data_IF_851971911889
#
_entry.id   IF_851971911889
#
_cell.length_a   1.000
_cell.length_b   1.000
_cell.length_c   1.000
_cell.angle_alpha   90.00
_cell.angle_beta   90.00
_cell.angle_gamma   90.00
#
_symmetry.space_group_name_H-M   'P 1'
#
loop_
_entity.id
_entity.type
_entity.pdbx_description
1 polymer ?
#
# COMPACT_ATOMS: atom_id res chain seq x y z
N UNK A 1 1.18 -21.17 -7.28
CA UNK A 1 1.20 -19.69 -7.56
C UNK A 1 2.26 -19.36 -8.50
N UNK A 2 3.20 -19.86 -8.85
CA UNK A 2 4.65 -19.61 -9.74
C UNK A 2 3.49 -19.77 -11.05
N UNK A 3 3.23 -20.83 -11.42
CA UNK A 3 2.68 -21.57 -12.33
C UNK A 3 1.64 -20.87 -13.05
N UNK A 4 0.94 -19.76 -12.39
CA UNK A 4 0.05 -18.81 -12.77
C UNK A 4 0.41 -17.52 -12.40
N UNK A 5 1.62 -17.14 -11.98
CA UNK A 5 2.10 -15.39 -12.29
C UNK A 5 3.15 -15.83 -13.53
N UNK A 6 4.06 -17.02 -13.65
CA UNK A 6 5.44 -17.04 -14.84
C UNK A 6 4.95 -16.40 -15.95
N UNK A 7 3.39 -16.44 -16.61
CA UNK A 7 3.67 -15.84 -17.65
C UNK A 7 3.46 -14.37 -18.11
N UNK A 8 3.21 -13.78 -16.66
CA UNK A 8 3.51 -12.22 -16.75
C UNK A 8 4.82 -11.86 -16.03
N UNK A 9 5.46 -12.72 -15.36
CA UNK A 9 6.96 -12.55 -14.93
C UNK A 9 7.82 -11.73 -15.81
N UNK A 10 8.44 -10.40 -15.11
CA UNK A 10 9.76 -10.24 -16.55
C UNK A 10 10.84 -11.27 -16.41
N UNK A 11 11.50 -11.21 -17.64
CA UNK A 11 12.57 -12.02 -17.86
C UNK A 11 13.72 -12.63 -16.61
N UNK A 12 13.86 -11.21 -15.94
CA UNK A 12 15.22 -11.50 -14.96
C UNK A 12 14.49 -12.16 -13.63
N UNK A 13 13.01 -12.16 -13.21
CA UNK A 13 12.52 -12.65 -11.88
C UNK A 13 13.00 -13.86 -11.29
N UNK A 14 13.51 -14.76 -12.15
CA UNK A 14 13.64 -15.98 -11.11
C UNK A 14 15.12 -15.64 -10.62
N UNK A 15 16.00 -14.62 -11.78
CA UNK A 15 17.50 -14.61 -11.04
C UNK A 15 17.70 -13.61 -10.04
N UNK A 16 16.73 -12.79 -9.79
CA UNK A 16 16.61 -11.84 -8.80
C UNK A 16 15.89 -12.00 -7.65
N UNK A 17 14.92 -13.28 -8.12
CA UNK A 17 14.34 -13.56 -6.50
C UNK A 17 14.97 -14.31 -5.57
N UNK A 18 16.07 -15.40 -5.69
CA UNK A 18 17.41 -15.17 -4.99
C UNK A 18 18.09 -14.10 -4.08
N UNK A 19 17.94 -13.00 -4.84
CA UNK A 19 18.88 -11.84 -3.97
C UNK A 19 17.47 -10.70 -3.21
N UNK A 20 16.29 -10.71 -4.22
CA UNK A 20 15.47 -9.87 -3.39
C UNK A 20 14.10 -10.17 -3.38
N UNK A 21 14.35 -11.60 -2.86
CA UNK A 21 13.10 -12.47 -2.06
C UNK A 21 11.74 -11.53 -1.89
N UNK A 22 11.75 -10.77 -0.88
CA UNK A 22 10.73 -10.44 -0.17
C UNK A 22 9.90 -9.25 -1.71
N UNK A 23 10.61 -8.71 -2.38
CA UNK A 23 10.12 -8.02 -3.87
C UNK A 23 9.35 -8.63 -4.29
N UNK A 24 10.33 -9.97 -4.64
CA UNK A 24 10.03 -10.70 -6.09
C UNK A 24 8.94 -11.69 -5.44
N UNK A 25 8.31 -11.76 -4.24
CA UNK A 25 7.22 -12.66 -3.79
C UNK A 25 6.44 -11.46 -3.92
N UNK A 26 6.39 -10.73 -3.50
CA UNK A 26 5.40 -9.32 -3.44
C UNK A 26 4.62 -9.54 -4.66
N UNK A 27 5.67 -8.95 -5.85
CA UNK A 27 4.90 -8.87 -7.12
C UNK A 27 4.01 -10.22 -7.87
N UNK A 28 4.69 -11.40 -7.21
CA UNK A 28 4.03 -12.54 -7.58
C UNK A 28 2.95 -12.64 -6.85
N UNK A 29 2.83 -12.62 -5.43
CA UNK A 29 1.61 -12.84 -4.69
C UNK A 29 0.79 -11.69 -5.09
N UNK A 30 0.71 -10.11 -5.29
CA UNK A 30 0.34 -9.63 -5.75
C UNK A 30 -0.44 -9.97 -7.02
N UNK A 31 0.08 -10.33 -8.07
CA UNK A 31 -0.02 -10.53 -9.57
C UNK A 31 -1.08 -12.17 -9.56
N UNK A 32 -0.71 -13.11 -8.49
CA UNK A 32 -1.74 -14.00 -8.17
C UNK A 32 -2.94 -13.91 -7.57
N UNK A 33 -3.28 -12.92 -6.94
CA UNK A 33 -4.22 -12.65 -6.09
C UNK A 33 -5.03 -11.98 -7.16
N UNK A 34 -4.85 -11.22 -7.93
CA UNK A 34 -5.44 -10.38 -8.75
C UNK A 34 -5.88 -11.15 -9.84
N UNK A 35 -4.86 -12.30 -10.30
CA UNK A 35 -5.92 -13.01 -11.41
C UNK A 35 -6.94 -14.33 -11.00
N UNK A 36 -7.03 -14.56 -9.35
CA UNK A 36 -7.91 -15.11 -8.59
C UNK A 36 -8.95 -14.47 -8.87
N UNK A 37 -9.04 -12.69 -8.66
CA UNK A 37 -10.02 -12.11 -8.56
C UNK A 37 -10.67 -11.77 -9.81
N UNK A 38 -10.01 -12.52 -10.44
CA UNK A 38 -10.50 -12.89 -12.40
C UNK A 38 -9.82 -10.78 -13.31
N UNK A 39 -8.69 -10.66 -12.74
CA UNK A 39 -8.27 -9.78 -13.74
C UNK A 39 -7.30 -9.95 -14.99
N UNK A 40 -7.77 -9.19 -15.54
CA UNK A 40 -6.97 -9.25 -16.82
C UNK A 40 -5.58 -8.85 -17.25
N UNK A 41 -4.46 -9.45 -16.64
CA UNK A 41 -3.02 -9.03 -16.21
C UNK A 41 -2.43 -9.37 -17.85
N UNK A 42 -1.59 -7.98 -18.48
CA UNK A 42 -1.53 -8.10 -19.03
C UNK A 42 0.18 -8.95 -19.90
N UNK A 43 0.32 -9.64 -20.33
CA UNK A 43 1.79 -10.40 -20.68
C UNK A 43 3.11 -8.91 -20.74
N UNK A 44 4.09 -9.09 -19.67
CA UNK A 44 4.95 -8.53 -20.30
C UNK A 44 6.15 -8.73 -21.25
N UNK A 45 5.92 -7.79 -22.60
CA UNK A 45 6.70 -7.69 -24.18
C UNK A 45 7.72 -7.20 -23.54
N UNK A 46 7.94 -6.57 -22.76
CA UNK A 46 9.73 -5.12 -21.86
C UNK A 46 9.41 -5.52 -20.34
N UNK A 47 11.03 -4.88 -19.89
CA UNK A 47 11.13 -4.79 -18.79
C UNK A 47 11.32 -3.52 -18.34
N UNK A 48 10.27 -2.65 -19.47
CA UNK A 48 10.20 -1.31 -19.10
C UNK A 48 8.94 -0.88 -18.53
N UNK A 49 8.63 0.17 -17.85
CA UNK A 49 7.36 0.54 -17.14
C UNK A 49 7.41 -0.31 -15.71
N UNK A 50 5.68 0.46 -15.18
CA UNK A 50 5.46 -0.59 -14.21
C UNK A 50 5.01 -1.94 -14.11
N UNK A 51 5.60 -2.17 -12.76
CA UNK A 51 4.98 -4.15 -12.28
C UNK A 51 4.32 -5.12 -13.38
N UNK A 52 2.89 -4.46 -12.95
CA UNK A 52 1.88 -4.90 -13.28
C UNK A 52 0.93 -3.79 -14.35
N UNK A 53 0.63 -4.59 -15.72
CA UNK A 53 -0.77 -3.68 -16.24
C UNK A 53 -1.59 -4.71 -16.44
N UNK A 54 -2.95 -4.14 -15.98
CA UNK A 54 -4.17 -4.59 -16.55
C UNK A 54 -5.03 -3.95 -17.33
N UNK A 55 -5.48 -4.55 -18.46
CA UNK A 55 -6.75 -3.99 -19.67
C UNK A 55 -7.89 -4.41 -19.35
N UNK A 56 -9.05 -3.73 -18.39
CA UNK A 56 -10.12 -4.23 -18.38
C UNK A 56 -11.32 -2.90 -19.25
N UNK A 57 -12.02 -2.88 -19.98
CA UNK A 57 -12.95 -2.14 -19.95
C UNK A 57 -12.41 -1.14 -20.83
N UNK A 58 -11.71 -1.13 -21.50
CA UNK A 58 -10.93 0.10 -22.69
C UNK A 58 -10.08 0.94 -21.28
N UNK A 59 -10.23 0.29 -20.08
CA UNK A 59 -9.04 1.38 -18.98
C UNK A 59 -8.04 0.30 -19.00
N UNK A 60 -6.98 1.40 -18.63
CA UNK A 60 -5.07 0.43 -18.15
C UNK A 60 -5.13 0.99 -16.91
N UNK A 61 -4.86 -0.39 -15.70
CA UNK A 61 -4.53 -0.12 -14.47
C UNK A 61 -3.25 -0.45 -14.14
N UNK A 62 -2.53 0.52 -14.13
CA UNK A 62 -1.04 0.38 -13.67
C UNK A 62 -0.76 -0.39 -12.19
N UNK A 63 0.25 -1.19 -12.03
CA UNK A 63 0.48 -1.54 -10.38
C UNK A 63 1.98 -1.25 -10.66
N UNK A 64 2.54 -0.51 -9.46
CA UNK A 64 4.30 -0.69 -9.04
C UNK A 64 4.26 -0.89 -7.80
N UNK A 65 4.27 -1.81 -7.51
CA UNK A 65 5.20 -2.85 -6.43
C UNK A 65 5.78 -2.56 -5.77
N UNK A 66 6.19 -2.68 -4.30
CA UNK A 66 7.27 -2.35 -3.08
C UNK A 66 7.43 -3.09 -1.64
N UNK A 67 8.09 -3.77 -1.64
CA UNK A 67 8.48 -4.42 0.08
C UNK A 67 9.35 -3.53 0.50
N UNK A 68 9.33 -2.85 1.32
CA UNK A 68 10.04 -1.84 2.68
C UNK A 68 10.92 -2.64 2.93
N UNK A 69 12.04 -2.67 2.86
CA UNK A 69 13.34 -2.96 4.12
C UNK A 69 13.08 -2.78 5.30
N UNK A 70 13.48 -3.07 6.77
CA UNK A 70 13.75 -2.75 7.96
C UNK A 70 14.51 -1.44 7.58
N UNK A 71 15.50 -1.54 6.86
CA UNK A 71 16.35 0.06 6.62
C UNK A 71 17.38 -0.64 7.41
N UNK A 72 18.63 0.83 7.34
CA UNK A 72 19.66 0.52 8.01
C UNK A 72 19.69 0.39 9.71
N UNK A 73 19.83 -0.72 9.92
CA UNK A 73 19.66 -0.83 11.36
C UNK A 73 20.44 -0.43 12.75
N UNK A 74 21.52 1.05 11.92
CA UNK A 74 22.02 2.03 12.53
C UNK A 74 20.98 3.23 12.66
N UNK A 75 20.35 3.34 11.81
CA UNK A 75 18.94 4.67 11.67
C UNK A 75 18.05 4.41 12.77
N UNK A 76 17.83 5.08 13.89
CA UNK A 76 16.83 5.27 14.86
C UNK A 76 15.05 5.20 13.83
N UNK A 77 14.95 5.67 12.77
CA UNK A 77 14.04 5.83 12.12
C UNK A 77 13.56 4.58 11.58
N UNK A 78 14.92 3.23 11.34
CA UNK A 78 14.41 2.42 10.73
C UNK A 78 13.59 0.92 11.59
N UNK A 79 12.96 0.61 10.72
CA UNK A 79 11.89 -0.58 11.64
C UNK A 79 12.68 -1.46 12.34
N UNK A 80 12.87 -1.56 13.85
CA UNK A 80 13.59 -2.52 14.62
C UNK A 80 13.23 -4.20 14.36
N UNK A 81 14.22 -5.20 14.09
CA UNK A 81 14.56 -6.60 13.94
C UNK A 81 13.62 -6.59 15.80
N UNK A 82 12.46 -7.04 15.75
CA UNK A 82 11.98 -7.25 17.52
C UNK A 82 11.90 -8.57 17.83
N UNK A 83 12.18 -9.98 17.09
CA UNK A 83 12.38 -11.30 16.90
C UNK A 83 12.85 -11.73 18.08
N UNK A 84 13.95 -10.81 18.24
CA UNK A 84 15.06 -11.18 19.05
C UNK A 84 14.91 -10.64 20.27
N UNK A 85 13.90 -9.57 20.22
CA UNK A 85 13.44 -8.99 21.92
C UNK A 85 11.99 -10.19 22.38
N UNK A 86 11.19 -10.30 21.29
CA UNK A 86 10.44 -11.43 21.83
C UNK A 86 10.82 -13.08 22.08
N UNK A 87 12.18 -13.50 21.43
CA UNK A 87 12.76 -14.88 22.44
C UNK A 87 13.27 -14.18 23.41
N UNK A 88 13.06 -13.36 24.12
CA UNK A 88 13.62 -12.99 25.43
C UNK A 88 12.72 -12.32 26.45
N UNK A 89 11.46 -12.79 25.87
CA UNK A 89 10.40 -12.12 27.07
C UNK A 89 10.48 -10.76 27.37
N UNK A 90 10.86 -9.62 26.38
CA UNK A 90 10.56 -8.25 26.53
C UNK A 90 9.40 -7.64 25.51
N UNK A 91 8.49 -7.45 26.36
CA UNK A 91 7.37 -6.62 25.22
C UNK A 91 7.88 -5.84 24.39
N UNK A 92 8.17 -5.69 23.20
CA UNK A 92 8.62 -4.52 22.23
C UNK A 92 7.56 -3.87 21.64
N UNK A 93 7.44 -2.38 22.26
CA UNK A 93 6.50 -1.53 21.64
C UNK A 93 6.06 -1.47 19.99
N UNK A 94 4.69 -1.88 19.57
CA UNK A 94 4.89 -1.50 17.72
C UNK A 94 5.42 -0.80 17.19
N UNK A 95 6.49 -0.79 16.41
CA UNK A 95 7.11 0.20 16.37
C UNK A 95 6.33 1.09 15.15
N UNK A 96 5.21 1.90 15.14
CA UNK A 96 4.35 2.41 13.94
C UNK A 96 4.82 3.50 13.26
N UNK A 97 5.90 4.47 14.39
CA UNK A 97 5.69 6.03 13.27
C UNK A 97 7.27 4.89 12.26
N UNK A 98 7.90 4.11 12.99
CA UNK A 98 9.20 3.66 11.82
C UNK A 98 8.91 2.96 10.18
N UNK A 99 7.26 2.47 11.04
CA UNK A 99 6.71 1.83 9.54
C UNK A 99 5.87 2.79 8.71
N UNK A 100 5.05 3.68 9.46
CA UNK A 100 4.57 5.16 8.89
C UNK A 100 5.89 5.95 8.29
N UNK A 101 7.12 5.47 8.10
CA UNK A 101 8.45 6.22 7.88
C UNK A 101 8.66 5.83 6.19
N UNK A 102 8.42 4.08 6.49
CA UNK A 102 8.60 3.69 5.21
C UNK A 102 7.59 3.68 4.37
N UNK A 103 6.36 3.12 4.72
CA UNK A 103 5.31 3.73 3.95
C UNK A 103 5.32 5.17 3.17
N UNK A 104 5.55 5.92 3.61
CA UNK A 104 5.22 7.47 2.83
C UNK A 104 6.95 7.57 2.15
N UNK A 105 7.92 6.95 2.49
CA UNK A 105 9.02 7.17 1.94
C UNK A 105 8.70 6.16 0.12
N UNK A 106 7.83 5.03 0.80
CA UNK A 106 7.86 4.47 -0.41
C UNK A 106 6.46 4.80 -1.61
N UNK A 107 5.52 5.28 -0.66
CA UNK A 107 4.97 6.11 -1.93
C UNK A 107 5.20 7.42 -2.48
N UNK A 108 6.31 7.81 -2.05
CA UNK A 108 7.10 9.53 -2.89
C UNK A 108 7.98 8.57 -3.57
N UNK A 109 8.84 7.79 -3.41
CA UNK A 109 9.47 7.31 -4.23
C UNK A 109 8.53 6.63 -5.69
N UNK A 110 7.68 5.72 -5.57
CA UNK A 110 6.82 5.52 -6.22
C UNK A 110 6.34 5.89 -7.17
N UNK A 111 5.58 7.11 -6.82
CA UNK A 111 5.19 8.59 -7.24
C UNK A 111 6.22 9.30 -7.82
N UNK A 112 7.09 9.32 -7.26
CA UNK A 112 8.06 9.80 -8.26
C UNK A 112 8.88 9.28 -10.07
N UNK A 113 8.63 7.73 -9.62
CA UNK A 113 8.66 6.70 -10.99
C UNK A 113 7.46 6.51 -11.66
N UNK A 114 6.41 7.18 -11.17
CA UNK A 114 5.03 7.09 -12.18
C UNK A 114 5.26 8.45 -13.04
N UNK A 115 5.81 9.69 -12.46
CA UNK A 115 6.40 10.72 -12.97
C UNK A 115 7.14 10.59 -14.26
N UNK A 116 8.12 9.38 -13.77
CA UNK A 116 9.09 9.14 -15.01
C UNK A 116 8.78 8.60 -15.85
N UNK A 117 7.78 7.62 -15.83
CA UNK A 117 6.51 7.13 -16.73
C UNK A 117 5.73 7.51 -17.66
N UNK A 118 5.56 8.64 -16.72
CA UNK A 118 4.22 9.62 -17.63
C UNK A 118 5.15 10.58 -18.29
N UNK A 119 6.69 10.73 -18.03
CA UNK A 119 7.12 11.53 -19.03
C UNK A 119 7.75 11.03 -20.38
N UNK A 120 7.95 9.72 -20.01
CA UNK A 120 8.12 9.09 -21.07
C UNK A 120 7.38 8.32 -21.92
N UNK A 121 6.48 8.60 -22.04
CA UNK A 121 4.63 8.33 -22.29
C UNK A 121 4.48 6.54 -22.24
N UNK A 122 5.27 6.17 -21.43
CA UNK A 122 5.33 4.97 -21.00
C UNK A 122 3.65 4.19 -20.26
N UNK A 123 3.43 5.08 -19.11
CA UNK A 123 1.63 5.66 -18.73
C UNK A 123 1.27 6.54 -19.28
N UNK A 124 -0.01 6.74 -19.73
CA UNK A 124 -0.98 7.92 -19.89
C UNK A 124 -1.21 8.37 -18.92
N UNK A 125 -1.48 9.78 -18.74
CA UNK A 125 -2.75 10.24 -17.96
C UNK A 125 -3.92 10.16 -18.11
N UNK A 126 -4.80 9.18 -18.83
CA UNK A 126 -6.12 8.23 -18.96
C UNK A 126 -6.10 7.08 -17.95
N UNK A 127 -4.81 6.91 -17.50
CA UNK A 127 -4.59 5.33 -16.93
C UNK A 127 -4.82 5.42 -15.35
N UNK A 128 -4.97 4.70 -14.82
CA UNK A 128 -4.90 4.42 -12.71
C UNK A 128 -3.76 4.05 -12.77
N UNK A 129 -3.18 4.80 -11.85
CA UNK A 129 -2.27 4.25 -11.26
C UNK A 129 -2.20 3.66 -9.92
N UNK A 130 -1.67 2.61 -9.17
CA UNK A 130 -1.50 2.33 -7.87
C UNK A 130 -0.02 2.15 -7.32
N UNK A 131 -0.31 2.34 -6.56
CA UNK A 131 0.81 1.76 -5.54
C UNK A 131 0.74 0.55 -4.70
N UNK A 132 1.48 -0.63 -5.07
CA UNK A 132 1.08 -1.83 -4.04
C UNK A 132 2.13 -2.03 -3.33
N UNK A 133 1.88 -1.85 -1.87
CA UNK A 133 2.74 -1.71 -0.62
C UNK A 133 2.61 -3.24 0.40
N UNK A 134 3.70 -3.86 0.55
CA UNK A 134 3.38 -5.19 1.21
C UNK A 134 4.56 -6.13 0.93
N UNK A 135 4.58 -7.23 1.52
CA UNK A 135 4.92 -8.73 1.29
C UNK A 135 6.47 -8.37 2.12
N UNK A 136 6.75 -7.52 3.07
CA UNK A 136 8.15 -7.38 3.61
C UNK A 136 7.83 -8.02 5.37
N UNK A 137 8.63 -8.89 5.51
CA UNK A 137 8.48 -8.89 7.12
C UNK A 137 9.01 -7.59 7.66
N UNK A 138 9.20 -6.45 7.52
CA UNK A 138 9.42 -5.76 8.54
C UNK A 138 7.59 -4.80 8.93
N UNK A 139 6.73 -5.78 8.07
CA UNK A 139 5.00 -5.41 8.70
C UNK A 139 4.82 -6.34 9.60
N UNK A 140 5.70 -7.81 9.50
CA UNK A 140 4.97 -8.43 10.82
C UNK A 140 4.60 -8.11 12.11
N UNK A 141 4.87 -7.16 12.46
CA UNK A 141 4.17 -6.46 13.94
C UNK A 141 3.33 -5.41 13.69
N UNK A 142 2.82 -5.52 12.55
CA UNK A 142 1.40 -4.64 12.19
C UNK A 142 0.19 -5.33 12.79
N UNK A 143 -0.87 -4.78 13.74
CA UNK A 143 -1.93 -6.09 14.53
C UNK A 143 -3.00 -5.98 12.91
N UNK A 144 -3.69 -6.65 12.62
CA UNK A 144 -4.48 -6.71 11.56
C UNK A 144 -6.28 -6.44 11.77
N UNK A 145 -5.83 -6.19 13.30
CA UNK A 145 -7.76 -5.43 13.93
C UNK A 145 -7.67 -4.16 13.86
N UNK A 146 -6.89 -3.39 13.25
CA UNK A 146 -7.00 -2.14 13.17
C UNK A 146 -6.76 -1.09 11.66
N UNK A 147 -6.93 0.38 11.98
CA UNK A 147 -6.90 1.24 10.61
C UNK A 147 -5.52 0.35 9.75
N UNK A 148 -5.09 0.41 8.83
CA UNK A 148 -3.39 -0.18 8.40
C UNK A 148 -2.94 1.37 8.36
N UNK A 149 -1.38 0.87 8.74
CA UNK A 149 -0.71 2.51 9.00
C UNK A 149 -0.77 2.60 7.95
N UNK A 150 -0.42 2.47 6.51
CA UNK A 150 -0.47 2.70 5.56
C UNK A 150 -1.54 3.85 5.28
N UNK A 151 -2.88 3.78 5.87
CA UNK A 151 -3.72 4.62 6.17
C UNK A 151 -3.24 5.73 6.82
N UNK A 152 -2.57 5.43 7.73
CA UNK A 152 -2.22 6.71 8.72
C UNK A 152 -0.75 7.68 8.33
N UNK A 153 -0.31 6.91 7.70
CA UNK A 153 1.09 7.23 6.60
C UNK A 153 0.76 8.27 5.74
N UNK A 154 -0.97 8.67 5.44
CA UNK A 154 -0.99 9.35 3.64
C UNK A 154 -2.52 10.43 4.64
N UNK A 155 -3.17 9.71 5.35
CA UNK A 155 -3.97 10.73 6.07
C UNK A 155 -3.50 10.96 7.38
N UNK A 156 -3.65 12.00 7.99
CA UNK A 156 -3.51 12.55 9.38
C UNK A 156 -4.98 12.42 10.20
N UNK A 157 -4.64 10.33 10.06
CA UNK A 157 -5.68 10.04 10.94
C UNK A 157 -5.08 9.61 11.87
N UNK A 158 -4.98 9.35 13.56
CA UNK A 158 -4.77 8.52 14.31
C UNK A 158 -5.24 7.30 14.91
N UNK A 159 -6.74 6.76 14.23
CA UNK A 159 -7.34 5.88 14.65
C UNK A 159 -9.11 6.28 14.57
N UNK A 160 -9.33 4.67 14.00
CA UNK A 160 -10.81 4.95 14.21
C UNK A 160 -11.33 5.43 15.56
N UNK A 161 -12.51 6.45 14.94
CA UNK A 161 -13.35 6.82 16.19
C UNK A 161 -14.65 6.26 15.84
N UNK A 162 -15.07 4.98 16.05
CA UNK A 162 -16.14 4.29 16.13
C UNK A 162 -17.61 5.80 16.48
N UNK A 163 -18.18 6.22 15.72
CA UNK A 163 -19.54 7.01 15.78
C UNK A 163 -20.46 6.00 16.23
N UNK A 164 -21.06 5.88 17.43
CA UNK A 164 -21.84 4.59 17.50
C UNK A 164 -23.02 5.25 16.32
N UNK A 165 -24.01 4.53 15.24
CA UNK A 165 -24.33 4.38 14.37
C UNK A 165 -25.75 5.09 15.40
N UNK A 166 -26.10 6.07 14.21
CA UNK A 166 -27.41 6.56 14.47
C UNK A 166 -28.61 6.02 13.99
N UNK A 167 -29.64 5.58 14.38
CA UNK A 167 -31.22 5.05 13.95
C UNK A 167 -31.19 5.27 12.50
N UNK A 168 -30.75 6.64 12.47
CA UNK A 168 -30.48 7.17 10.75
C UNK A 168 -29.57 6.68 9.88
N UNK A 169 -28.53 6.44 10.25
CA UNK A 169 -26.88 6.29 9.45
C UNK A 169 -26.05 5.52 10.29
N UNK A 170 -26.45 4.14 9.84
CA UNK A 170 -25.88 2.90 10.61
C UNK A 170 -24.25 2.31 9.94
N UNK A 171 -23.56 3.35 9.23
CA UNK A 171 -22.11 3.21 8.79
C UNK A 171 -21.32 4.15 8.90
N UNK A 172 -21.44 5.14 9.23
CA UNK A 172 -20.35 6.29 9.61
C UNK A 172 -20.18 6.06 10.20
N UNK A 173 -18.36 6.48 10.19
CA UNK A 173 -17.26 6.47 11.02
C UNK A 173 -16.62 7.89 11.03
N UNK A 174 -17.00 9.13 11.92
CA UNK A 174 -16.25 10.18 11.97
C UNK A 174 -14.95 9.96 12.67
N UNK A 175 -13.95 10.29 11.82
CA UNK A 175 -12.38 10.12 12.95
C UNK A 175 -11.97 11.34 12.83
N UNK A 176 -11.74 11.67 14.29
CA UNK A 176 -10.84 12.77 14.83
C UNK A 176 -9.34 12.77 14.17
N UNK A 177 -9.62 14.09 13.34
CA UNK A 177 -7.98 14.56 12.93
C UNK A 177 -7.13 15.15 14.12
N UNK A 178 -5.81 14.67 14.37
CA UNK A 178 -5.43 14.70 15.43
C UNK A 178 -3.59 14.96 15.37
N UNK A 179 -3.50 14.53 14.19
CA UNK A 179 -1.99 14.26 14.13
C UNK A 179 -1.56 14.58 12.69
N UNK A 180 -1.04 15.59 12.35
CA UNK A 180 -0.63 16.12 10.72
C UNK A 180 0.67 15.60 10.58
N UNK A 181 1.47 15.10 11.31
CA UNK A 181 2.85 14.65 11.06
C UNK A 181 3.62 13.51 11.70
N UNK A 182 4.24 12.67 10.79
CA UNK A 182 5.33 11.42 11.79
C UNK A 182 6.32 12.20 11.98
N UNK A 183 6.42 11.79 13.23
CA UNK A 183 7.50 12.26 13.87
C UNK A 183 9.53 11.39 13.42
N UNK A 184 10.23 12.46 12.99
CA UNK A 184 10.97 11.83 12.43
C UNK A 184 12.46 11.79 13.08
N UNK A 185 13.26 10.90 13.91
CA UNK A 185 14.39 11.61 14.97
C UNK A 185 15.29 12.15 13.83
N UNK A 186 16.33 13.42 13.89
CA UNK A 186 17.36 14.19 13.31
C UNK A 186 17.35 14.11 12.70
N UNK A 187 15.53 14.84 12.34
CA UNK A 187 15.31 15.45 10.91
C UNK A 187 13.84 16.04 11.03
N UNK A 188 13.42 16.58 9.78
CA UNK A 188 12.04 17.35 9.89
C UNK A 188 10.99 16.07 9.64
N UNK A 189 9.84 16.36 10.48
CA UNK A 189 8.62 15.50 10.40
C UNK A 189 8.26 15.25 9.25
N UNK A 190 7.31 14.22 8.91
CA UNK A 190 7.00 13.96 7.31
C UNK A 190 5.45 14.08 7.64
N UNK A 191 4.72 14.76 6.54
CA UNK A 191 3.30 14.94 6.94
C UNK A 191 2.48 13.97 6.39
N UNK A 192 0.95 13.44 7.12
CA UNK A 192 0.42 12.90 6.75
C UNK A 192 -0.88 13.38 5.67
N UNK A 193 -0.62 13.95 4.93
CA UNK A 193 -1.17 14.86 3.91
C UNK A 193 -1.21 14.49 2.26
N UNK A 194 -0.35 13.12 2.33
CA UNK A 194 -0.24 12.85 0.92
C UNK A 194 -1.11 12.89 -0.47
N UNK A 195 -2.25 12.30 0.25
CA UNK A 195 -3.10 12.32 -0.29
C UNK A 195 -4.52 12.79 -0.25
N UNK A 196 -3.93 14.42 0.35
CA UNK A 196 -4.44 15.74 0.52
C UNK A 196 -3.92 16.38 -0.38
N UNK A 197 -2.69 16.20 -0.84
CA UNK A 197 -2.32 16.97 -1.48
C UNK A 197 -2.52 17.17 -3.28
N UNK A 198 -2.40 17.84 -3.85
CA UNK A 198 -2.55 17.33 -5.25
C UNK A 198 -0.85 17.62 -6.21
N UNK A 199 -0.08 17.23 -5.02
CA UNK A 199 1.66 16.86 -5.67
C UNK A 199 1.04 15.20 -5.62
N UNK A 200 0.26 14.51 -5.59
CA UNK A 200 0.24 12.79 -5.61
C UNK A 200 -0.88 12.96 -6.71
N UNK A 201 -2.01 13.72 -7.14
CA UNK A 201 -3.01 13.42 -8.01
C UNK A 201 -2.79 12.57 -8.87
N UNK A 202 -1.55 12.60 -9.62
CA UNK A 202 -1.20 11.32 -10.39
C UNK A 202 -1.38 10.00 -9.98
N UNK A 203 -1.60 9.83 -8.63
CA UNK A 203 -1.44 8.08 -7.90
C UNK A 203 -2.95 8.49 -7.14
N UNK A 204 -3.77 7.08 -8.06
CA UNK A 204 -4.69 6.54 -7.96
C UNK A 204 -5.17 6.04 -6.20
N UNK A 205 -4.28 5.11 -6.00
CA UNK A 205 -4.10 4.77 -4.23
C UNK A 205 -3.20 3.89 -4.40
N UNK A 206 -3.55 3.16 -2.75
CA UNK A 206 -2.70 2.28 -2.19
C UNK A 206 -3.39 1.07 -2.44
N UNK A 207 -2.60 -0.37 -2.76
CA UNK A 207 -2.75 -1.40 -2.49
C UNK A 207 -1.92 -2.30 -1.57
N UNK A 208 -2.17 -2.15 0.12
CA UNK A 208 -1.60 -2.47 1.23
C UNK A 208 -2.28 -3.76 1.44
N UNK A 209 -0.30 -4.57 1.76
CA UNK A 209 -1.10 -5.77 2.56
C UNK A 209 0.30 -5.87 3.64
N UNK A 210 0.22 -6.13 4.74
CA UNK A 210 1.44 -7.08 6.04
C UNK A 210 1.43 -8.24 5.46
N UNK A 211 1.45 -9.17 5.23
CA UNK A 211 1.53 -10.26 4.27
C UNK A 211 2.99 -10.47 3.65
N UNK A 212 3.56 -10.86 4.19
CA UNK A 212 5.32 -11.46 4.04
C UNK A 212 5.46 -13.02 3.69
N UNK A 213 6.58 -13.36 2.73
CA UNK A 213 6.73 -14.95 2.46
C UNK A 213 6.86 -15.72 3.65
N UNK A 214 6.46 -15.58 4.72
CA UNK A 214 6.59 -16.55 6.04
C UNK A 214 4.99 -16.29 6.72
N UNK A 215 4.15 -15.31 6.06
CA UNK A 215 2.93 -15.78 6.30
C UNK A 215 1.91 -16.00 5.31
N UNK A 216 2.43 -16.70 4.17
CA UNK A 216 1.41 -17.22 3.45
C UNK A 216 0.84 -18.61 3.22
N UNK A 217 0.77 -19.07 4.31
CA UNK A 217 -0.13 -20.49 4.66
C UNK A 217 -1.22 -20.11 4.57
N UNK A 218 -1.77 -18.75 5.11
CA UNK A 218 -2.79 -18.52 5.44
C UNK A 218 -3.65 -17.87 3.97
N UNK A 219 -4.77 -19.23 3.52
CA UNK A 219 -5.09 -18.78 2.64
C UNK A 219 -6.08 -17.87 2.26
N UNK A 220 -6.55 -16.96 2.86
CA UNK A 220 -6.87 -15.79 3.09
C UNK A 220 -5.92 -14.35 2.41
N UNK A 221 -6.95 -14.07 1.56
CA UNK A 221 -5.59 -12.48 1.01
C UNK A 221 -6.21 -11.14 2.25
N UNK A 222 -5.48 -10.41 2.49
CA UNK A 222 -5.52 -9.17 2.98
C UNK A 222 -5.47 -7.89 2.52
N UNK A 223 -5.20 -8.03 1.39
CA UNK A 223 -5.29 -7.03 0.61
C UNK A 223 -6.43 -5.93 0.86
N UNK A 224 -5.68 -4.49 1.32
CA UNK A 224 -6.65 -3.01 1.94
C UNK A 224 -6.26 -2.31 0.44
N UNK A 225 -7.20 -1.58 -0.23
CA UNK A 225 -7.40 -0.69 -0.98
C UNK A 225 -7.90 0.51 -0.34
N UNK A 226 -6.89 1.47 -0.15
CA UNK A 226 -6.89 2.71 0.27
C UNK A 226 -7.16 3.60 -1.02
N UNK A 227 -8.09 4.82 -1.05
CA UNK A 227 -8.09 5.57 -2.30
C UNK A 227 -7.17 7.01 -1.77
N UNK A 228 -6.76 7.87 -3.22
CA UNK A 228 -6.60 8.81 -3.13
C UNK A 228 -7.34 10.30 -3.41
N UNK A 229 -7.69 10.98 -2.04
CA UNK A 229 -9.15 11.61 -2.41
C UNK A 229 -9.01 12.67 -3.38
N UNK A 230 -7.51 13.14 -4.09
CA UNK A 230 -6.87 14.21 -4.60
C UNK A 230 -6.79 13.49 -6.31
N UNK A 231 -6.97 11.93 -6.23
CA UNK A 231 -6.65 11.36 -7.50
C UNK A 231 -7.56 12.13 -8.54
N UNK A 232 -6.06 12.40 -9.53
CA UNK A 232 -7.23 12.76 -11.10
C UNK A 232 -8.42 11.30 -11.72
N UNK A 233 -7.85 10.22 -11.27
CA UNK A 233 -8.65 8.99 -12.03
C UNK A 233 -8.80 8.23 -10.63
N UNK A 234 -9.74 7.81 -9.91
CA UNK A 234 -10.00 6.70 -9.00
C UNK A 234 -10.53 5.17 -9.55
N UNK A 235 -9.95 4.50 -8.81
CA UNK A 235 -10.35 2.84 -9.25
C UNK A 235 -11.73 2.76 -8.88
N UNK A 236 -12.26 1.71 -9.74
CA UNK A 236 -13.69 1.71 -9.95
C UNK A 236 -13.98 1.21 -7.68
N UNK A 237 -15.21 1.38 -7.33
CA UNK A 237 -15.25 0.45 -6.17
C UNK A 237 -15.61 -0.49 -6.35
N UNK A 238 -15.29 -1.49 -5.18
CA UNK A 238 -14.98 -3.30 -5.74
C UNK A 238 -14.37 -3.40 -7.04
N UNK A 239 -13.11 -3.14 -7.27
CA UNK A 239 -12.67 -3.44 -8.51
C UNK A 239 -12.30 -4.81 -8.44
N UNK A 240 -11.68 -4.90 -7.25
CA UNK A 240 -11.31 -6.42 -6.86
C UNK A 240 -11.80 -6.82 -5.50
N UNK A 241 -11.47 -8.02 -4.87
CA UNK A 241 -11.49 -9.11 -4.19
C UNK A 241 -10.77 -8.43 -2.75
N UNK A 242 -11.44 -7.04 -2.28
CA UNK A 242 -10.48 -6.64 -0.85
C UNK A 242 -11.07 -7.10 -0.16
N UNK A 243 -10.20 -7.13 1.27
CA UNK A 243 -10.11 -7.78 2.41
C UNK A 243 -10.63 -6.42 3.62
N UNK A 244 -10.28 -5.25 2.75
CA UNK A 244 -10.92 -3.66 3.05
C UNK A 244 -10.77 -3.01 2.17
N UNK A 245 -12.10 -2.30 2.22
CA UNK A 245 -11.85 -0.75 1.33
C UNK A 245 -12.32 -0.09 2.05
N UNK A 246 -11.92 1.49 1.79
CA UNK A 246 -12.72 2.75 1.93
C UNK A 246 -13.06 3.40 0.79
N UNK A 247 -13.59 4.10 1.48
CA UNK A 247 -14.19 5.66 0.63
C UNK A 247 -13.81 7.17 1.55
N UNK A 248 -13.39 7.90 1.39
CA UNK A 248 -13.13 9.41 1.86
C UNK A 248 -13.81 10.36 0.86
N UNK A 249 -14.73 11.20 2.09
CA UNK A 249 -14.56 12.38 1.69
C UNK A 249 -14.94 13.29 2.72
N UNK A 250 -15.15 14.84 2.44
CA UNK A 250 -14.68 16.11 3.42
C UNK A 250 -13.08 16.23 2.99
N UNK A 251 -12.76 17.17 3.72
CA UNK A 251 -11.82 18.23 3.32
C UNK A 251 -10.53 18.15 4.87
N UNK A 252 -9.43 19.05 4.53
CA UNK A 252 -8.66 18.69 6.03
C UNK A 252 -8.93 18.84 7.34
N UNK A 253 -9.43 18.13 7.85
CA UNK A 253 -9.94 18.52 9.45
C UNK A 253 -11.14 18.16 9.59
N UNK A 254 -12.32 17.72 8.69
CA UNK A 254 -13.27 17.43 8.57
C UNK A 254 -13.27 15.91 7.62
N UNK A 255 -12.43 14.88 7.58
CA UNK A 255 -12.24 13.69 7.06
C UNK A 255 -13.53 12.60 7.49
N UNK A 256 -14.14 12.41 6.18
CA UNK A 256 -14.81 10.94 6.52
C UNK A 256 -14.39 9.91 5.97
N UNK A 257 -14.56 8.68 6.81
CA UNK A 257 -13.81 7.86 6.08
C UNK A 257 -15.01 6.51 6.46
N UNK A 258 -15.34 6.00 5.25
CA UNK A 258 -16.60 4.99 5.58
C UNK A 258 -15.62 3.46 5.03
N UNK A 259 -16.12 2.28 5.36
CA UNK A 259 -15.12 1.02 5.24
C UNK A 259 -16.55 0.53 4.49
N UNK A 260 -15.72 0.04 3.17
CA UNK A 260 -16.52 -0.23 1.94
C UNK A 260 -17.04 -2.13 2.10
N UNK A 261 -16.32 -2.74 2.56
CA UNK A 261 -16.05 -4.09 2.47
C UNK A 261 -15.03 -4.43 4.09
#
# INVERSE_FOLDING_TARGET
MWSLYEPFADRNFLSEFARQTDQRFWEMYLAYWLLEAGKNLVVRMSAEGPDILIEENDQRIWIEAISPTFGDVSNPNSVPDTVDACRQGIMAKTPKTQIELRVTAAVKEKRDKFRGYLKNGIVSKTDVKLIAIGGSAAFQQVPDNRLPYAFSAVYPIEGLAFSVPSLDNPTSATIGVNCKHIPKVGGRSVPRSAFLSPEYSDVSGIIWSSDWIGRFSDKKQSFTYIPNSTASLSLPAKWAKWASEYMISGEEGDLQVSRLV
#
